data_IF_146250830338
#
_entry.id   IF_146250830338
#
_cell.length_a   1.000
_cell.length_b   1.000
_cell.length_c   1.000
_cell.angle_alpha   90.00
_cell.angle_beta   90.00
_cell.angle_gamma   90.00
#
_symmetry.space_group_name_H-M   'P 1'
#
loop_
_entity.id
_entity.type
_entity.pdbx_description
1 polymer ?
#
# COMPACT_ATOMS: atom_id res chain seq x y z
N UNK A 1 7.72 7.62 22.10
CA UNK A 1 8.34 7.30 20.45
C UNK A 1 7.69 5.93 19.66
N UNK A 2 6.92 6.56 18.21
CA UNK A 2 6.20 5.36 17.64
C UNK A 2 7.39 5.98 16.44
N UNK A 3 6.57 4.76 15.25
CA UNK A 3 6.98 4.11 14.02
C UNK A 3 5.82 4.55 13.53
N UNK A 4 6.24 5.23 11.87
CA UNK A 4 5.31 5.12 10.93
C UNK A 4 5.80 4.75 9.96
N UNK A 5 5.56 3.74 9.08
CA UNK A 5 6.09 3.68 7.90
C UNK A 5 5.41 3.32 7.04
N UNK A 6 5.12 4.33 5.82
CA UNK A 6 4.72 4.20 4.10
C UNK A 6 5.54 3.93 3.33
N UNK A 7 4.44 2.51 2.69
CA UNK A 7 5.14 1.67 1.72
C UNK A 7 4.64 2.83 0.00
N UNK A 8 5.68 2.27 -0.67
CA UNK A 8 6.05 2.89 -2.09
C UNK A 8 7.37 1.92 -2.46
N UNK A 9 7.67 1.96 -3.54
CA UNK A 9 8.75 1.62 -4.29
C UNK A 9 9.21 3.51 -4.63
N UNK A 10 10.82 2.96 -4.57
CA UNK A 10 11.77 4.24 -4.69
C UNK A 10 12.07 4.50 -6.22
N UNK A 11 12.54 5.80 -6.61
CA UNK A 11 12.68 6.23 -8.01
C UNK A 11 11.43 6.98 -8.46
N UNK A 12 11.93 7.81 -9.44
CA UNK A 12 10.93 8.78 -10.32
C UNK A 12 9.71 8.35 -10.91
N UNK A 13 9.88 7.08 -11.57
CA UNK A 13 8.83 6.33 -12.49
C UNK A 13 7.77 6.30 -11.43
N UNK A 14 8.13 5.76 -10.02
CA UNK A 14 6.17 5.36 -9.46
C UNK A 14 6.04 6.52 -8.42
N UNK A 15 6.71 8.14 -8.83
CA UNK A 15 5.79 9.40 -7.99
C UNK A 15 4.38 9.27 -8.78
N UNK A 16 3.63 9.58 -7.64
CA UNK A 16 2.27 9.38 -8.27
C UNK A 16 1.13 8.40 -8.30
N UNK A 17 2.07 7.48 -8.28
CA UNK A 17 1.31 5.82 -8.54
C UNK A 17 0.73 5.13 -7.26
N UNK A 18 -0.64 4.43 -7.62
CA UNK A 18 -1.75 3.55 -6.62
C UNK A 18 0.04 3.21 -5.43
N UNK A 19 0.19 2.58 -5.68
CA UNK A 19 1.17 1.97 -4.37
C UNK A 19 2.43 2.18 -3.67
N UNK A 20 2.04 3.79 -4.62
CA UNK A 20 2.87 4.96 -3.66
C UNK A 20 2.62 5.76 -2.61
N UNK A 21 1.09 5.29 -2.07
CA UNK A 21 0.30 6.45 -1.26
C UNK A 21 0.71 6.20 0.00
N UNK A 22 1.38 5.19 0.31
CA UNK A 22 2.01 5.28 1.94
C UNK A 22 3.02 6.34 2.02
N UNK A 23 3.67 6.54 0.85
CA UNK A 23 5.03 7.97 1.07
C UNK A 23 4.11 8.57 0.79
N UNK A 24 3.05 9.05 -0.12
CA UNK A 24 2.24 10.77 0.04
C UNK A 24 1.68 10.80 1.24
N UNK A 25 1.38 9.68 2.60
CA UNK A 25 1.01 10.02 3.59
C UNK A 25 1.96 10.31 4.66
N UNK A 26 3.10 10.11 4.10
CA UNK A 26 5.13 10.18 4.75
C UNK A 26 5.25 11.82 4.83
N UNK A 27 5.07 12.21 3.41
CA UNK A 27 5.31 13.73 2.71
C UNK A 27 4.16 14.61 3.36
N UNK A 28 2.79 13.94 3.86
CA UNK A 28 2.04 14.97 4.02
C UNK A 28 2.05 15.49 5.59
N UNK A 29 2.39 14.26 6.37
CA UNK A 29 3.07 14.16 7.57
C UNK A 29 4.26 15.06 7.93
N UNK A 30 5.29 14.90 6.96
CA UNK A 30 6.30 15.68 7.25
C UNK A 30 6.23 16.87 7.08
N UNK A 31 5.07 17.39 6.19
CA UNK A 31 4.80 19.29 6.21
C UNK A 31 3.75 19.45 7.37
N UNK A 32 3.32 18.35 7.85
CA UNK A 32 2.12 19.43 9.07
C UNK A 32 3.10 18.68 10.27
N UNK A 33 4.03 18.39 9.90
CA UNK A 33 4.96 18.27 11.53
C UNK A 33 6.53 19.03 11.11
N UNK A 34 6.44 20.32 10.02
CA UNK A 34 7.06 20.61 9.47
C UNK A 34 9.02 20.39 9.98
N UNK A 35 9.01 19.05 9.28
CA UNK A 35 10.10 18.13 9.25
C UNK A 35 10.95 18.75 8.32
N UNK A 36 12.31 19.09 8.40
CA UNK A 36 13.11 19.81 7.61
C UNK A 36 13.88 18.69 6.26
N UNK A 37 14.04 17.69 6.66
CA UNK A 37 14.99 16.91 5.88
C UNK A 37 15.15 15.53 6.55
N UNK A 38 14.44 14.49 5.35
CA UNK A 38 15.12 13.26 5.76
C UNK A 38 16.22 12.72 5.70
N UNK A 39 16.56 11.68 6.15
CA UNK A 39 18.03 10.93 6.01
C UNK A 39 18.11 9.69 5.77
N UNK A 40 18.84 9.19 4.86
CA UNK A 40 19.23 7.45 4.67
C UNK A 40 19.49 6.36 5.72
N UNK A 41 19.14 6.20 6.50
CA UNK A 41 19.80 4.97 7.37
C UNK A 41 18.51 3.92 7.03
N UNK A 42 18.77 2.57 7.45
CA UNK A 42 18.39 1.07 7.71
C UNK A 42 17.64 0.86 6.20
N UNK A 43 18.16 1.46 4.94
CA UNK A 43 17.62 1.34 3.94
C UNK A 43 16.44 1.93 3.37
N UNK A 44 15.97 3.21 4.30
CA UNK A 44 14.93 4.16 4.43
C UNK A 44 15.73 5.54 4.45
N UNK A 45 14.57 6.22 4.00
CA UNK A 45 14.78 7.55 4.22
C UNK A 45 13.79 7.56 5.38
N UNK A 46 14.63 7.97 6.46
CA UNK A 46 14.22 8.50 7.98
C UNK A 46 13.69 9.90 8.18
N UNK A 47 12.74 10.76 8.96
CA UNK A 47 13.04 11.68 9.58
C UNK A 47 12.00 11.77 10.57
N UNK A 48 12.41 13.03 11.80
CA UNK A 48 11.78 12.75 13.02
C UNK A 48 10.61 13.98 13.17
N UNK A 49 9.47 13.83 13.76
CA UNK A 49 8.26 14.83 13.68
C UNK A 49 8.70 14.74 15.34
N UNK A 50 8.07 15.95 15.78
CA UNK A 50 7.11 16.21 17.48
C UNK A 50 6.51 16.57 17.43
N UNK A 51 5.08 15.58 18.02
CA UNK A 51 3.81 16.53 18.43
C UNK A 51 3.54 15.96 19.94
N UNK A 52 3.64 17.54 20.65
CA UNK A 52 3.93 17.55 21.73
C UNK A 52 5.24 16.97 22.27
N UNK A 53 5.01 16.69 23.16
CA UNK A 53 6.35 15.33 24.01
C UNK A 53 6.60 14.24 23.13
N UNK A 54 5.78 13.80 22.13
CA UNK A 54 6.04 12.56 21.40
C UNK A 54 6.56 12.66 20.24
N UNK A 55 8.01 11.85 19.65
CA UNK A 55 8.87 11.83 18.88
C UNK A 55 7.93 10.46 18.38
N UNK A 56 7.30 11.11 16.56
CA UNK A 56 7.04 10.17 15.64
C UNK A 56 8.25 10.15 14.65
N UNK A 57 8.40 8.79 14.56
CA UNK A 57 9.74 9.10 13.14
C UNK A 57 8.98 8.24 12.01
N UNK A 58 8.82 9.10 11.04
CA UNK A 58 8.05 8.74 9.81
C UNK A 58 9.79 8.00 8.72
N UNK A 59 8.95 6.95 8.31
CA UNK A 59 9.77 6.46 6.95
C UNK A 59 9.42 5.35 6.11
N UNK A 60 10.45 6.24 5.02
CA UNK A 60 9.88 5.67 3.44
C UNK A 60 10.93 4.68 3.59
N UNK A 61 10.72 3.45 3.51
CA UNK A 61 11.68 1.83 2.66
C UNK A 61 12.27 2.90 1.38
N UNK A 62 13.36 2.69 0.96
CA UNK A 62 13.97 2.82 -0.47
C UNK A 62 14.85 1.02 -0.77
N UNK A 63 13.72 0.33 -0.68
CA UNK A 63 13.86 -0.92 -1.02
C UNK A 63 12.86 -1.08 -1.90
N UNK A 64 12.69 -2.30 -3.26
CA UNK A 64 11.44 -2.37 -3.68
C UNK A 64 10.47 -3.09 -2.76
N UNK A 65 9.12 -2.32 -2.99
CA UNK A 65 7.92 -2.98 -2.28
C UNK A 65 7.92 -4.74 -1.73
N UNK A 66 8.11 -5.36 -2.60
CA UNK A 66 8.47 -6.72 -1.77
C UNK A 66 9.99 -7.22 -1.09
N UNK A 67 10.47 -6.39 -0.81
CA UNK A 67 11.32 -6.01 0.18
C UNK A 67 11.75 -4.96 1.26
N UNK A 68 10.32 -5.01 1.21
CA UNK A 68 9.81 -3.82 2.71
C UNK A 68 10.07 -4.37 4.04
N UNK A 69 9.87 -5.44 4.24
CA UNK A 69 10.12 -6.30 5.70
C UNK A 69 11.60 -6.01 6.21
N UNK A 70 12.86 -6.39 5.25
CA UNK A 70 14.58 -5.99 5.92
C UNK A 70 14.42 -4.46 6.64
N UNK A 71 13.52 -3.91 5.75
CA UNK A 71 14.04 -2.55 6.19
C UNK A 71 13.03 -2.10 7.70
N UNK A 72 11.83 -2.29 7.86
CA UNK A 72 11.04 -2.40 8.95
C UNK A 72 11.75 -3.32 9.97
N UNK A 73 12.34 -4.52 10.05
CA UNK A 73 12.96 -5.09 10.57
C UNK A 73 14.03 -4.62 11.46
N UNK A 74 15.08 -4.37 10.81
CA UNK A 74 16.41 -3.32 10.80
C UNK A 74 16.29 -2.18 11.49
N UNK A 75 14.79 -1.18 11.38
CA UNK A 75 14.69 -0.38 12.33
C UNK A 75 13.74 -0.60 13.67
N UNK A 76 13.17 -1.58 13.68
CA UNK A 76 12.76 -2.25 15.38
C UNK A 76 13.49 -2.79 15.96
N UNK A 77 14.64 -3.55 15.22
CA UNK A 77 15.60 -4.37 16.32
C UNK A 77 16.90 -3.18 16.80
N UNK A 78 17.01 -2.19 15.87
CA UNK A 78 17.51 -0.69 16.33
C UNK A 78 17.15 -0.14 17.61
N UNK A 79 16.09 0.68 16.61
CA UNK A 79 15.31 1.69 18.06
C UNK A 79 14.10 0.64 19.43
N UNK A 80 14.45 -0.56 19.66
CA UNK A 80 14.01 -1.43 20.40
C UNK A 80 12.64 -0.64 20.36
N UNK A 81 11.22 -1.20 19.52
CA UNK A 81 10.08 -0.77 20.02
C UNK A 81 9.45 -2.12 19.58
N UNK A 82 8.25 -2.40 20.44
CA UNK A 82 7.41 -3.14 20.71
C UNK A 82 6.33 -2.64 19.30
N UNK A 83 5.66 -3.86 18.64
CA UNK A 83 4.94 -3.79 17.22
C UNK A 83 4.12 -2.79 17.76
N UNK A 84 3.04 -2.83 18.49
CA UNK A 84 2.03 -1.89 18.94
C UNK A 84 2.56 -0.34 18.27
N UNK A 85 3.86 -0.30 18.75
CA UNK A 85 4.47 1.22 18.18
C UNK A 85 4.85 1.50 16.88
N UNK A 86 4.52 0.63 16.45
CA UNK A 86 4.55 0.09 14.72
C UNK A 86 3.33 0.70 14.06
N UNK A 87 3.05 1.73 12.72
CA UNK A 87 2.38 1.70 11.86
C UNK A 87 2.49 1.66 10.55
N UNK A 88 1.84 0.80 9.69
CA UNK A 88 2.13 0.71 8.62
C UNK A 88 1.05 1.54 7.68
N UNK A 89 1.56 2.12 6.52
CA UNK A 89 0.39 2.46 6.02
C UNK A 89 0.72 2.21 4.15
N UNK A 90 -0.33 1.53 3.75
CA UNK A 90 -0.18 0.67 2.56
C UNK A 90 -1.65 1.62 1.54
N UNK A 91 -1.37 0.79 0.37
CA UNK A 91 -2.70 0.67 -0.70
C UNK A 91 -3.19 -0.71 -0.10
N UNK A 92 -4.89 -0.66 -0.37
CA UNK A 92 -5.79 -2.03 -0.57
C UNK A 92 -6.65 -1.66 -2.06
N UNK A 93 -6.36 -2.35 -3.25
CA UNK A 93 -7.34 -2.58 -3.99
C UNK A 93 -8.43 -3.39 -3.91
N UNK A 94 -9.13 -3.89 -2.45
CA UNK A 94 -10.17 -4.43 -2.05
C UNK A 94 -10.92 -3.43 -1.26
N UNK A 95 -10.53 -1.97 -1.21
CA UNK A 95 -11.64 -1.03 -0.54
C UNK A 95 -11.50 0.09 -1.83
N UNK A 96 -12.37 0.71 -2.08
CA UNK A 96 -13.38 1.59 -2.58
C UNK A 96 -12.40 3.32 -2.64
N UNK A 97 -12.01 3.65 -3.55
CA UNK A 97 -11.26 4.44 -3.83
C UNK A 97 -11.26 6.02 -2.87
N UNK A 98 -10.21 6.37 -1.66
CA UNK A 98 -9.88 6.86 -0.94
C UNK A 98 -10.53 6.05 0.55
N UNK A 99 -11.53 5.22 0.51
CA UNK A 99 -11.95 4.74 1.64
C UNK A 99 -10.54 4.06 2.97
N UNK A 100 -10.29 4.89 3.86
CA UNK A 100 -9.64 4.48 4.78
C UNK A 100 -10.26 3.49 5.58
N UNK A 101 -9.03 2.36 6.01
CA UNK A 101 -9.24 1.64 6.88
C UNK A 101 -7.97 0.98 8.03
N UNK A 102 -8.28 1.40 9.32
CA UNK A 102 -7.04 0.92 9.93
C UNK A 102 -7.38 -0.36 10.51
N UNK A 103 -6.62 -1.19 11.45
CA UNK A 103 -6.59 -2.49 11.87
C UNK A 103 -5.41 -2.84 12.82
N UNK A 104 -5.66 -3.37 13.77
CA UNK A 104 -4.62 -3.48 14.87
C UNK A 104 -3.91 -5.02 14.16
N UNK A 105 -4.36 -5.70 12.64
CA UNK A 105 -3.78 -7.10 12.92
C UNK A 105 -4.36 -7.53 11.44
N UNK A 106 -3.45 -8.94 10.74
CA UNK A 106 -4.62 -9.70 9.91
C UNK A 106 -3.53 -9.85 8.90
N UNK A 107 -4.44 -10.36 7.96
CA UNK A 107 -3.15 -11.29 6.70
C UNK A 107 -2.64 -10.17 5.46
N UNK A 108 -1.97 -10.21 4.87
CA UNK A 108 -1.00 -8.81 3.98
C UNK A 108 -2.42 -8.82 2.95
N UNK A 109 -3.17 -10.20 2.38
CA UNK A 109 -4.21 -9.70 1.73
C UNK A 109 -3.95 -9.07 -0.21
N UNK A 110 -3.21 -10.11 -0.20
CA UNK A 110 -2.85 -9.58 -2.13
C UNK A 110 -1.27 -9.04 -1.90
N UNK A 111 -1.64 -7.53 -0.91
CA UNK A 111 -0.19 -6.36 -0.92
C UNK A 111 1.54 -7.31 -0.85
N UNK A 112 2.29 -6.99 -1.37
CA UNK A 112 3.90 -7.63 -1.27
C UNK A 112 4.60 -7.04 -0.27
N UNK A 113 4.03 -5.95 0.02
CA UNK A 113 5.13 -5.17 1.20
C UNK A 113 4.62 -5.50 2.80
N UNK A 114 3.19 -6.11 2.57
CA UNK A 114 3.01 -6.31 4.03
C UNK A 114 3.28 -8.16 3.68
N UNK A 115 3.29 -8.68 3.18
CA UNK A 115 4.07 -10.20 2.86
C UNK A 115 5.06 -10.08 3.40
N UNK A 116 5.83 -9.47 3.06
CA UNK A 116 7.14 -9.46 3.37
C UNK A 116 7.66 -8.57 4.50
N UNK A 117 7.30 -7.85 4.87
CA UNK A 117 6.92 -7.27 6.50
C UNK A 117 6.07 -8.47 7.55
N UNK A 118 5.51 -9.46 7.42
CA UNK A 118 4.71 -10.22 8.25
C UNK A 118 5.73 -11.51 7.98
N UNK A 119 6.57 -11.83 6.56
CA UNK A 119 7.96 -12.51 6.51
C UNK A 119 8.90 -12.27 7.68
N UNK A 120 9.66 -10.80 7.45
CA UNK A 120 10.57 -10.49 8.21
C UNK A 120 10.37 -10.37 9.98
N UNK A 121 9.04 -10.20 10.21
CA UNK A 121 8.03 -10.20 11.48
C UNK A 121 7.87 -11.38 12.43
N UNK A 122 7.77 -12.12 11.34
CA UNK A 122 7.31 -13.67 12.27
C UNK A 122 5.84 -13.41 12.41
N UNK A 123 5.09 -12.40 11.94
CA UNK A 123 3.55 -12.10 12.97
C UNK A 123 2.64 -11.38 12.27
N UNK A 124 1.59 -11.66 12.20
CA UNK A 124 0.60 -10.59 11.47
C UNK A 124 -0.51 -9.63 12.54
N UNK A 125 0.43 -9.67 14.28
CA UNK A 125 -0.09 -8.53 14.72
C UNK A 125 0.85 -7.36 15.31
N UNK A 126 0.20 -6.61 13.69
CA UNK A 126 1.06 -5.44 14.31
C UNK A 126 0.07 -4.40 13.27
N UNK A 127 -0.38 -3.04 14.00
CA UNK A 127 -1.01 -1.57 13.30
C UNK A 127 -0.69 -1.55 12.21
N UNK A 128 -1.68 -1.51 11.02
CA UNK A 128 -1.81 -0.59 10.07
C UNK A 128 -2.91 -0.20 9.63
N UNK A 129 -2.94 1.06 8.52
CA UNK A 129 -3.79 1.74 7.85
C UNK A 129 -3.61 1.35 6.13
N UNK A 130 -5.12 0.87 6.02
CA UNK A 130 -4.99 1.29 4.49
C UNK A 130 -5.84 1.76 3.45
N UNK A 131 -5.41 2.58 2.62
CA UNK A 131 -5.50 3.44 1.67
C UNK A 131 -6.16 2.55 0.33
N UNK A 132 -7.87 2.65 0.49
CA UNK A 132 -8.57 2.32 -0.75
C UNK A 132 -7.85 3.10 -2.32
N UNK A 133 -7.81 2.61 -3.33
CA UNK A 133 -7.08 2.74 -4.38
C UNK A 133 -7.75 2.39 -5.34
N UNK A 134 -8.95 1.79 -5.01
CA UNK A 134 -10.00 1.25 -6.15
C UNK A 134 -9.53 0.14 -6.69
N UNK A 135 -10.58 -1.02 -6.90
CA UNK A 135 -10.72 -2.52 -7.50
C UNK A 135 -10.22 -2.14 -9.39
N UNK A 136 -9.00 -3.26 -9.67
CA UNK A 136 -8.75 -3.42 -10.64
C UNK A 136 -9.89 -3.69 -11.41
N UNK A 137 -9.32 -4.27 -12.77
CA UNK A 137 -10.10 -5.25 -13.75
C UNK A 137 -9.43 -6.51 -13.55
N UNK A 138 -10.64 -7.58 -13.66
CA UNK A 138 -9.86 -9.32 -13.25
C UNK A 138 -8.18 -9.61 -14.18
N UNK A 139 -7.40 -9.49 -13.61
CA UNK A 139 -6.04 -9.87 -13.59
C UNK A 139 -4.75 -8.59 -13.79
N UNK A 140 -5.25 -7.05 -13.91
CA UNK A 140 -4.91 -6.14 -14.07
C UNK A 140 -3.68 -5.70 -12.95
N UNK A 141 -4.32 -6.15 -11.75
CA UNK A 141 -4.06 -5.83 -10.32
C UNK A 141 -2.30 -4.68 -10.25
N UNK A 142 -1.54 -5.56 -10.57
CA UNK A 142 -0.04 -5.02 -11.09
C UNK A 142 -0.30 -3.90 -11.59
N UNK A 143 -0.53 -3.65 -12.66
CA UNK A 143 -0.68 -2.03 -13.57
C UNK A 143 -1.39 -1.40 -13.21
N UNK A 144 -2.89 -1.72 -12.67
CA UNK A 144 -3.59 -0.39 -11.45
C UNK A 144 -2.68 0.00 -10.88
N UNK A 145 -1.83 -0.91 -9.57
CA UNK A 145 -1.10 -0.75 -9.08
C UNK A 145 0.25 0.27 -9.11
N UNK A 146 0.93 0.14 -10.45
CA UNK A 146 1.76 0.85 -10.84
C UNK A 146 1.54 1.87 -11.80
N UNK A 147 0.31 1.65 -11.97
CA UNK A 147 0.03 3.36 -12.79
C UNK A 147 -0.99 4.12 -11.82
N UNK A 148 -0.63 5.89 -12.33
CA UNK A 148 -1.25 6.94 -11.42
C UNK A 148 -2.67 6.73 -11.47
N UNK A 149 -3.07 7.52 -10.43
CA UNK A 149 -4.34 8.37 -10.31
C UNK A 149 -4.97 9.33 -11.60
N UNK A 150 -5.75 8.76 -12.22
CA UNK A 150 -6.60 8.70 -13.49
C UNK A 150 -7.12 11.09 -12.80
N UNK A 151 -7.31 11.83 -13.68
CA UNK A 151 -7.33 12.97 -12.97
C UNK A 151 -9.00 13.31 -12.25
N UNK A 152 -9.79 12.75 -12.22
CA UNK A 152 -11.30 12.52 -11.59
C UNK A 152 -10.76 12.09 -10.09
N UNK A 153 -9.78 11.02 -10.31
CA UNK A 153 -9.05 10.35 -8.55
C UNK A 153 -8.82 11.37 -8.29
N UNK A 154 -7.71 12.31 -8.31
CA UNK A 154 -6.80 12.89 -7.53
C UNK A 154 -7.64 14.06 -6.41
N UNK A 155 -8.51 14.71 -6.51
CA UNK A 155 -9.18 14.68 -5.59
C UNK A 155 -9.62 14.10 -4.33
N UNK A 156 -10.28 12.55 -4.62
CA UNK A 156 -10.68 12.16 -3.70
C UNK A 156 -9.53 11.22 -2.94
N UNK A 157 -8.19 11.12 -3.77
CA UNK A 157 -6.86 10.55 -3.26
C UNK A 157 -6.39 11.46 -2.55
N UNK A 158 -6.57 12.69 -2.66
CA UNK A 158 -5.61 14.13 -2.22
C UNK A 158 -6.72 14.20 -0.77
N UNK A 159 -7.87 13.92 -0.62
CA UNK A 159 -8.73 13.96 0.93
C UNK A 159 -7.99 13.03 1.60
N UNK A 160 -8.24 11.63 0.98
CA UNK A 160 -7.53 10.68 1.81
C UNK A 160 -6.44 10.48 2.31
N UNK A 161 -5.53 11.21 1.47
CA UNK A 161 -3.77 10.62 1.96
C UNK A 161 -4.28 12.09 3.32
N UNK A 162 -4.60 13.34 2.85
CA UNK A 162 -4.70 14.24 4.10
C UNK A 162 -5.43 13.46 5.72
N UNK A 163 -6.55 13.13 5.28
CA UNK A 163 -6.95 12.66 6.36
C UNK A 163 -6.71 10.85 6.95
N UNK A 164 -5.69 10.28 5.85
CA UNK A 164 -4.68 9.28 6.60
C UNK A 164 -3.35 10.00 7.20
N UNK A 165 -2.96 11.17 7.02
CA UNK A 165 -2.04 11.74 7.85
C UNK A 165 -2.57 12.09 9.27
N UNK A 166 -4.19 12.47 9.26
CA UNK A 166 -4.49 13.02 10.70
C UNK A 166 -4.63 11.64 11.36
N UNK A 167 -5.59 10.47 10.44
CA UNK A 167 -5.29 9.28 11.58
C UNK A 167 -4.25 8.82 12.09
N UNK A 168 -2.66 8.82 11.28
CA UNK A 168 -1.53 8.44 11.95
C UNK A 168 -1.13 9.54 13.20
N UNK A 169 -1.54 10.99 12.96
CA UNK A 169 -1.52 12.41 14.45
C UNK A 169 -2.11 11.51 15.38
N UNK A 170 -3.56 11.12 14.96
CA UNK A 170 -4.32 10.55 16.28
C UNK A 170 -3.86 9.60 16.70
N UNK A 171 -3.44 8.61 16.15
CA UNK A 171 -2.83 7.37 16.51
C UNK A 171 -1.62 7.88 17.52
N UNK A 172 -0.94 8.65 16.91
CA UNK A 172 0.30 8.94 17.90
C UNK A 172 0.06 9.83 19.22
N UNK A 173 -1.16 10.23 18.65
CA UNK A 173 -1.38 11.22 20.20
C UNK A 173 -2.29 10.42 21.16
N UNK A 174 -4.01 9.72 20.63
CA UNK A 174 -4.51 8.88 21.33
C UNK A 174 -4.43 7.40 21.13
N UNK A 175 -3.82 6.85 20.79
CA UNK A 175 -3.47 5.52 20.42
C UNK A 175 -4.72 4.76 19.21
N UNK A 176 -4.57 3.58 18.91
CA UNK A 176 -5.44 2.78 17.97
C UNK A 176 -6.13 2.76 18.11
N UNK A 177 -7.39 2.59 19.41
CA UNK A 177 -9.08 2.65 19.38
C UNK A 177 -9.58 3.73 19.18
N UNK A 178 -8.75 4.98 19.13
CA UNK A 178 -9.31 6.35 19.27
C UNK A 178 -9.26 6.56 17.44
N UNK A 179 -7.98 6.10 16.61
CA UNK A 179 -8.26 6.17 15.51
C UNK A 179 -8.51 5.36 15.07
N UNK A 180 -8.78 4.07 15.06
CA UNK A 180 -9.83 3.43 14.30
C UNK A 180 -11.73 4.05 14.29
N UNK A 181 -11.46 4.07 15.48
CA UNK A 181 -13.52 4.77 15.82
C UNK A 181 -13.83 6.06 15.26
N UNK A 182 -12.78 7.09 15.56
CA UNK A 182 -12.72 8.09 14.25
C UNK A 182 -12.79 7.75 12.77
N UNK A 183 -11.87 7.12 12.33
CA UNK A 183 -11.46 6.94 10.92
C UNK A 183 -11.92 6.06 10.32
N UNK A 184 -12.19 4.96 10.67
CA UNK A 184 -13.08 3.60 9.97
C UNK A 184 -14.02 4.11 9.79
N UNK A 185 -15.05 4.86 10.13
CA UNK A 185 -16.52 5.22 10.05
C UNK A 185 -16.93 5.61 8.61
N UNK A 186 -17.72 5.06 8.02
CA UNK A 186 -18.11 5.50 7.04
C UNK A 186 -18.72 7.23 6.94
N UNK A 187 -17.92 7.34 5.93
CA UNK A 187 -18.13 9.07 5.02
C UNK A 187 -19.43 9.04 5.51
N UNK A 188 -19.86 10.49 6.72
CA UNK A 188 -21.31 11.05 6.54
C UNK A 188 -21.68 11.60 4.93
N UNK A 189 -22.70 10.90 4.66
CA UNK A 189 -23.26 11.48 3.20
C UNK A 189 -23.50 13.18 3.52
N UNK A 190 -22.74 13.87 2.88
CA UNK A 190 -23.21 15.35 2.84
C UNK A 190 -24.37 15.97 3.03
N UNK A 191 -24.93 16.29 4.37
CA UNK A 191 -26.37 16.96 4.20
C UNK A 191 -26.58 17.83 2.89
N UNK A 192 -27.32 17.05 2.26
CA UNK A 192 -28.23 18.02 1.16
C UNK A 192 -29.19 18.84 2.10
N UNK A 193 -28.77 20.47 2.18
CA UNK A 193 -29.42 21.12 2.72
C UNK A 193 -31.02 21.10 2.16
N UNK A 194 -32.09 20.58 3.29
CA UNK A 194 -33.47 20.16 2.67
C UNK A 194 -34.03 21.58 2.42
N UNK A 195 -33.92 21.95 1.60
CA UNK A 195 -34.71 23.26 0.78
C UNK A 195 -36.37 22.89 0.93
N UNK A 196 -36.58 24.08 1.83
CA UNK A 196 -38.03 23.53 2.01
C UNK A 196 -39.35 23.38 0.81
N UNK A 197 -40.47 22.56 1.02
CA UNK A 197 -41.25 22.13 0.21
C UNK A 197 -42.12 23.26 0.09
N UNK A 198 -42.85 24.23 -1.18
CA UNK A 198 -43.94 24.70 -1.55
C UNK A 198 -44.80 23.69 -2.70
N UNK A 199 -45.66 23.56 -2.80
CA UNK A 199 -46.48 22.87 -4.13
C UNK A 199 -46.40 23.86 -5.06
N UNK A 200 -47.28 22.86 -6.45
CA UNK A 200 -47.41 23.83 -7.56
C UNK A 200 -49.01 23.48 -7.38
N UNK A 201 -49.71 24.92 -8.87
CA UNK A 201 -50.88 24.03 -9.34
C UNK A 201 -50.35 24.00 -10.65
N UNK A 202 -51.06 22.80 -11.46
CA UNK A 202 -51.55 23.25 -12.89
C UNK A 202 -52.51 23.92 -13.24
N UNK A 203 -52.96 24.05 -14.48
CA UNK A 203 -54.20 23.94 -14.95
C UNK A 203 -54.13 22.88 -16.27
N UNK A 204 -55.87 22.42 -16.83
CA UNK A 204 -55.74 21.10 -17.60
C UNK A 204 -56.77 21.15 -18.63
N UNK A 205 -56.47 19.62 -19.54
CA UNK A 205 -57.69 19.59 -20.58
C UNK A 205 -56.63 17.93 -20.96
N UNK A 206 -57.77 16.84 -20.44
CA UNK A 206 -58.31 16.75 -22.10
C UNK A 206 -58.48 16.93 -23.44
N UNK A 207 -58.71 15.85 -23.92
CA UNK A 207 -59.49 13.69 -23.78
C UNK A 207 -58.60 13.13 -25.18
N UNK A 208 -59.07 12.04 -25.31
CA UNK A 208 -59.79 11.01 -25.21
C UNK A 208 -59.71 9.87 -25.94
N UNK A 209 -60.57 8.57 -25.75
CA UNK A 209 -59.80 7.21 -25.61
C UNK A 209 -61.45 6.18 -26.53
N UNK A 210 -61.28 5.03 -26.82
CA UNK A 210 -60.11 4.08 -26.82
C UNK A 210 -60.85 2.79 -27.78
N UNK A 211 -59.65 2.22 -28.44
CA UNK A 211 -59.35 0.39 -28.65
C UNK A 211 -58.27 0.02 -28.56
N UNK A 212 -58.29 -1.63 -28.93
CA UNK A 212 -58.86 -2.85 -28.24
C UNK A 212 -58.45 -4.08 -29.02
N UNK A 213 -58.20 -5.15 -28.64
CA UNK A 213 -57.97 -6.34 -28.89
C UNK A 213 -56.91 -6.84 -29.66
N UNK A 214 -56.10 -7.91 -29.83
CA UNK A 214 -55.83 -9.19 -28.94
C UNK A 214 -54.63 -10.26 -29.39
N UNK A 215 -54.53 -11.21 -28.71
CA UNK A 215 -53.91 -12.35 -28.98
C UNK A 215 -54.89 -13.23 -29.67
N UNK A 216 -53.70 -14.32 -30.51
CA UNK A 216 -53.42 -15.00 -30.39
C UNK A 216 -52.06 -15.52 -30.67
N UNK A 217 -51.29 -16.76 -30.33
CA UNK A 217 -50.22 -17.28 -30.78
C UNK A 217 -51.01 -18.62 -31.35
N UNK A 218 -50.18 -20.14 -32.27
CA UNK A 218 -48.48 -19.68 -32.28
C UNK A 218 -48.00 -20.48 -33.33
N UNK A 219 -46.92 -21.38 -33.56
CA UNK A 219 -46.02 -22.17 -34.84
C UNK A 219 -45.05 -21.30 -35.48
N UNK A 220 -43.96 -21.76 -36.24
CA UNK A 220 -43.68 -23.23 -36.11
C UNK A 220 -42.70 -23.38 -36.59
N UNK A 221 -41.02 -23.44 -36.56
CA UNK A 221 -39.78 -23.66 -37.17
C UNK A 221 -38.80 -23.51 -36.00
N UNK A 222 -38.22 -24.94 -35.78
CA UNK A 222 -37.87 -25.93 -35.81
C UNK A 222 -36.02 -25.78 -36.42
N UNK A 223 -35.00 -26.48 -35.52
CA UNK A 223 -33.43 -26.77 -35.85
C UNK A 223 -32.56 -25.85 -36.28
N UNK A 224 -31.66 -25.53 -35.97
CA UNK A 224 -30.57 -26.19 -36.12
C UNK A 224 -29.18 -25.53 -34.95
N UNK A 225 -28.65 -26.88 -34.83
CA UNK A 225 -27.74 -27.20 -33.45
C UNK A 225 -26.37 -26.97 -34.80
N UNK A 226 -25.01 -26.42 -33.51
CA UNK A 226 -23.74 -26.28 -34.37
C UNK A 226 -22.95 -26.16 -33.21
N UNK A 227 -22.07 -26.99 -33.31
CA UNK A 227 -20.83 -27.11 -32.05
C UNK A 227 -19.91 -25.96 -32.10
N UNK A 228 -19.56 -24.93 -31.20
CA UNK A 228 -18.63 -24.24 -30.83
C UNK A 228 -17.45 -25.29 -30.66
N UNK A 229 -16.16 -24.78 -32.01
CA UNK A 229 -14.86 -25.91 -31.22
C UNK A 229 -14.26 -25.44 -29.67
N UNK A 230 -13.76 -25.95 -29.11
CA UNK A 230 -13.22 -25.60 -27.97
C UNK A 230 -11.51 -25.76 -28.46
N UNK A 231 -11.17 -24.85 -27.84
CA UNK A 231 -9.93 -24.15 -27.88
C UNK A 231 -8.67 -24.97 -26.49
N UNK A 232 -7.67 -25.39 -27.27
CA UNK A 232 -6.41 -26.20 -26.72
C UNK A 232 -5.97 -24.79 -25.65
N UNK A 233 -5.46 -24.86 -24.38
CA UNK A 233 -4.49 -24.33 -23.85
C UNK A 233 -3.13 -24.32 -24.39
N UNK A 234 -2.44 -23.17 -24.90
CA UNK A 234 -0.96 -23.46 -24.78
C UNK A 234 0.23 -23.52 -24.17
N UNK A 235 1.08 -24.54 -23.77
CA UNK A 235 1.94 -24.83 -23.12
C UNK A 235 2.77 -23.40 -23.12
N UNK A 236 2.88 -22.65 -21.89
CA UNK A 236 4.06 -21.26 -21.70
C UNK A 236 5.34 -22.08 -21.52
N UNK A 237 6.60 -21.73 -22.51
CA UNK A 237 7.56 -22.07 -22.04
C UNK A 237 8.20 -21.59 -21.20
N UNK A 238 9.48 -22.20 -19.86
CA UNK A 238 9.98 -21.76 -19.37
C UNK A 238 10.98 -20.65 -19.72
N UNK A 239 10.82 -19.76 -18.54
CA UNK A 239 12.07 -18.61 -18.87
C UNK A 239 13.72 -18.80 -19.35
N UNK A 240 14.51 -18.40 -19.91
CA UNK A 240 15.96 -19.42 -19.65
C UNK A 240 16.54 -19.19 -18.71
N UNK A 241 17.50 -19.75 -18.07
CA UNK A 241 18.14 -19.83 -16.82
C UNK A 241 19.11 -18.85 -16.93
N UNK A 242 19.39 -18.00 -16.22
CA UNK A 242 20.58 -17.20 -16.07
C UNK A 242 21.94 -18.22 -16.28
N UNK A 243 23.08 -17.42 -17.22
CA UNK A 243 24.31 -17.75 -17.95
C UNK A 243 24.71 -17.59 -16.41
N UNK A 244 25.80 -18.72 -16.86
CA UNK A 244 26.63 -18.72 -15.09
C UNK A 244 28.40 -18.16 -15.94
N UNK A 245 28.26 -16.75 -15.68
CA UNK A 245 29.94 -16.75 -16.24
C UNK A 245 30.28 -15.54 -15.15
N UNK A 246 31.63 -16.86 -14.68
CA UNK A 246 32.59 -15.58 -13.35
C UNK A 246 33.01 -16.69 -12.86
N UNK A 247 34.37 -17.36 -13.49
CA UNK A 247 35.35 -18.02 -13.43
C UNK A 247 36.09 -17.50 -12.23
N UNK A 248 36.35 -17.82 -10.99
CA UNK A 248 37.08 -17.44 -10.01
C UNK A 248 38.21 -17.39 -10.37
N UNK A 249 39.50 -16.51 -9.97
CA UNK A 249 40.38 -15.83 -9.96
C UNK A 249 41.63 -16.74 -8.96
N UNK A 250 42.35 -17.71 -9.53
CA UNK A 250 42.96 -19.03 -8.87
C UNK A 250 44.24 -18.20 -7.69
N UNK A 251 43.66 -18.57 -6.57
CA UNK A 251 44.54 -17.81 -5.71
C UNK A 251 46.03 -19.30 -5.45
N UNK A 252 47.17 -18.50 -5.92
CA UNK A 252 48.09 -19.43 -6.29
C UNK A 252 49.36 -19.51 -4.37
N UNK A 253 49.35 -20.74 -4.24
CA UNK A 253 49.63 -20.85 -3.49
C UNK A 253 51.29 -20.51 -2.71
N UNK A 254 51.42 -19.81 -1.48
CA UNK A 254 53.32 -19.98 -1.53
C UNK A 254 53.45 -20.46 -0.05
N UNK A 255 54.45 -21.59 -0.33
CA UNK A 255 54.49 -22.43 0.83
C UNK A 255 55.65 -21.78 1.96
N UNK A 256 55.65 -22.56 2.77
CA UNK A 256 56.63 -21.63 4.19
C UNK A 256 58.34 -22.27 4.33
N UNK A 257 58.91 -21.42 4.14
CA UNK A 257 60.29 -22.10 5.16
C UNK A 257 61.37 -20.35 4.37
N UNK A 258 62.01 -20.51 5.32
CA UNK A 258 62.86 -21.22 6.86
C UNK A 258 63.49 -19.77 7.30
N UNK A 259 63.66 -20.12 8.36
CA UNK A 259 65.20 -19.26 9.25
C UNK A 259 64.49 -18.10 9.80
N UNK A 260 65.31 -17.17 11.18
CA UNK A 260 65.49 -17.95 12.00
C UNK A 260 66.54 -16.82 12.79
N UNK A 261 66.32 -16.99 14.04
CA UNK A 261 67.25 -16.74 15.24
C UNK A 261 66.64 -14.83 15.44
N UNK A 262 67.24 -14.15 16.25
CA UNK A 262 67.49 -14.28 18.26
C UNK A 262 67.14 -13.21 18.91
N UNK A 263 67.22 -13.46 20.18
CA UNK A 263 67.39 -12.22 21.14
C UNK A 263 66.04 -12.32 22.18
N UNK A 264 66.24 -12.12 23.53
CA UNK A 264 65.49 -11.63 24.62
C UNK A 264 66.34 -11.73 26.09
N UNK A 265 65.58 -11.08 26.67
CA UNK A 265 64.41 -9.95 26.91
C UNK A 265 66.06 -8.65 27.05
N UNK A 266 66.07 -8.13 28.65
CA UNK A 266 65.94 -8.82 29.79
C UNK A 266 65.41 -7.23 31.38
N UNK A 267 64.00 -6.95 30.87
CA UNK A 267 63.51 -6.59 32.27
C UNK A 267 63.72 -5.21 32.40
N UNK A 268 62.99 -4.63 33.68
CA UNK A 268 62.99 -3.12 34.28
C UNK A 268 62.54 -2.48 34.06
N UNK A 269 61.40 -1.21 34.90
CA UNK A 269 60.83 -1.25 36.06
C UNK A 269 59.39 -1.08 35.95
#
# INVERSE_FOLDING_TARGET
>A
MKIVVGLGNPGNRYVGTRHNVGFEVIDTLARHLQVGSFREKFESLIAEGKRGDDTLLLVKPQTYMNLSGRAVRALLDFYKLPLQHLLVVCDDIHLPLGKLRLRPRGSHGGHNGLRDIQLHLGTEEYPRLRIGVGEPEPGEAVDHVLSRFRASEQPIIAEAIARAAQAVECWAERGLEAAMNRFNAPDKPAKRSSARSRPSPQPSSASSPPASKANPDPETLTVMTAPIPVAQPEQEAPPPAPSEDSSPPSHEAASPSDFGTSGNPPATS
#
